data_IF_829366963928
#
_entry.id   IF_829366963928
#
_cell.length_a   1.000
_cell.length_b   1.000
_cell.length_c   1.000
_cell.angle_alpha   90.00
_cell.angle_beta   90.00
_cell.angle_gamma   90.00
#
_symmetry.space_group_name_H-M   'P 1'
#
loop_
_entity.id
_entity.type
_entity.pdbx_description
1 polymer ?
#
# COMPACT_ATOMS: atom_id res chain seq x y z
N UNK A 1 -22.27 -6.50 -9.98
CA UNK A 1 -22.01 -5.55 -8.97
C UNK A 1 -22.26 -4.56 -10.05
N UNK A 2 -22.78 -2.87 -9.61
CA UNK A 2 -22.68 -1.84 -9.75
C UNK A 2 -21.19 -1.04 -9.88
N UNK A 3 -21.53 -0.15 -10.53
CA UNK A 3 -19.66 0.47 -10.42
C UNK A 3 -20.67 2.34 -11.19
N UNK A 4 -19.86 3.11 -10.10
CA UNK A 4 -20.24 4.48 -10.88
C UNK A 4 -18.81 5.10 -11.51
N UNK A 5 -19.03 5.52 -12.64
CA UNK A 5 -17.70 5.64 -13.16
C UNK A 5 -17.64 7.26 -13.91
N UNK A 6 -16.61 8.02 -13.79
CA UNK A 6 -16.76 9.84 -13.70
C UNK A 6 -16.60 9.48 -15.66
N UNK A 7 -17.97 10.11 -16.38
CA UNK A 7 -17.72 10.06 -17.93
C UNK A 7 -15.96 10.52 -18.76
N UNK A 8 -16.17 11.48 -18.20
CA UNK A 8 -14.98 12.60 -18.61
C UNK A 8 -13.83 12.12 -18.50
N UNK A 9 -13.06 11.36 -17.36
CA UNK A 9 -12.20 11.06 -16.88
C UNK A 9 -11.66 8.97 -16.99
N UNK A 10 -13.24 8.81 -16.80
CA UNK A 10 -13.57 7.51 -16.76
C UNK A 10 -12.77 6.66 -15.33
N UNK A 11 -12.61 7.44 -14.42
CA UNK A 11 -12.16 7.32 -13.24
C UNK A 11 -13.76 6.04 -12.75
N UNK A 12 -13.06 4.95 -11.28
CA UNK A 12 -14.18 4.28 -10.87
C UNK A 12 -14.39 5.76 -9.42
N UNK A 13 -15.71 5.85 -9.23
CA UNK A 13 -16.07 6.88 -8.11
C UNK A 13 -16.69 6.04 -7.18
N UNK A 14 -17.10 4.80 -7.27
CA UNK A 14 -18.16 4.27 -6.31
C UNK A 14 -18.31 2.59 -6.86
N UNK A 15 -18.88 1.86 -5.91
CA UNK A 15 -18.97 0.25 -6.17
C UNK A 15 -19.86 0.03 -4.96
N UNK A 16 -20.89 -0.37 -5.77
CA UNK A 16 -21.54 -1.42 -4.96
C UNK A 16 -22.72 -2.98 -5.54
N UNK A 17 -22.68 -3.72 -4.35
CA UNK A 17 -23.18 -4.76 -5.07
C UNK A 17 -24.75 -5.05 -4.73
N UNK A 18 -25.34 -4.31 -4.40
CA UNK A 18 -27.05 -4.42 -3.30
C UNK A 18 -27.78 -2.95 -3.91
N UNK A 19 -26.90 -1.64 -3.74
CA UNK A 19 -27.83 -0.51 -3.73
C UNK A 19 -28.29 0.16 -5.05
N UNK A 20 -29.23 0.97 -4.88
CA UNK A 20 -29.64 1.86 -5.84
C UNK A 20 -28.98 2.61 -6.69
N UNK A 21 -28.75 2.49 -7.95
CA UNK A 21 -27.99 3.23 -9.04
C UNK A 21 -28.55 4.88 -8.90
N UNK A 22 -29.28 5.19 -8.06
CA UNK A 22 -28.86 6.62 -7.64
C UNK A 22 -28.23 6.62 -6.49
N UNK A 23 -28.28 5.86 -5.41
CA UNK A 23 -27.74 6.21 -4.05
C UNK A 23 -26.20 6.29 -4.72
N UNK A 24 -25.54 5.87 -5.60
CA UNK A 24 -24.19 5.43 -6.37
C UNK A 24 -24.00 7.05 -6.74
N UNK A 25 -24.96 7.19 -7.23
CA UNK A 25 -24.93 8.75 -7.96
C UNK A 25 -24.65 10.21 -6.73
N UNK A 26 -25.71 10.04 -6.05
CA UNK A 26 -25.40 10.61 -4.96
C UNK A 26 -24.75 11.05 -3.98
N UNK A 27 -24.14 9.44 -3.88
CA UNK A 27 -22.79 9.46 -2.81
C UNK A 27 -21.17 9.84 -3.70
N UNK A 28 -21.67 9.67 -4.75
CA UNK A 28 -20.14 10.36 -5.86
C UNK A 28 -20.17 12.20 -5.92
N UNK A 29 -21.42 12.34 -6.27
CA UNK A 29 -21.93 13.66 -5.41
C UNK A 29 -20.90 14.41 -4.34
N UNK A 30 -21.20 13.60 -3.32
CA UNK A 30 -21.55 14.11 -1.80
C UNK A 30 -19.83 13.56 -1.90
N UNK A 31 -19.07 13.10 -2.14
CA UNK A 31 -17.93 12.62 -1.50
C UNK A 31 -16.74 13.02 -2.87
N UNK A 32 -17.15 13.57 -3.82
CA UNK A 32 -16.14 14.15 -4.98
C UNK A 32 -16.36 15.23 -5.69
N UNK A 33 -17.98 16.02 -5.55
CA UNK A 33 -18.20 17.19 -6.35
C UNK A 33 -18.42 17.15 -7.83
N UNK A 34 -18.53 16.23 -8.33
CA UNK A 34 -18.85 15.82 -9.57
C UNK A 34 -20.30 15.77 -10.09
N UNK A 35 -20.42 16.28 -11.23
CA UNK A 35 -21.81 16.50 -11.25
C UNK A 35 -22.70 15.73 -12.12
N UNK A 36 -23.62 15.29 -11.91
CA UNK A 36 -24.59 13.96 -12.03
C UNK A 36 -24.12 13.88 -13.70
N UNK A 37 -24.58 14.97 -14.93
CA UNK A 37 -24.20 14.36 -15.80
C UNK A 37 -23.28 14.33 -16.62
N UNK A 38 -22.02 13.98 -15.56
CA UNK A 38 -20.57 13.59 -15.88
C UNK A 38 -20.08 12.11 -14.97
N UNK A 39 -21.53 11.70 -14.03
CA UNK A 39 -21.24 10.05 -13.76
C UNK A 39 -22.37 9.27 -14.48
N UNK A 40 -22.02 7.59 -14.30
CA UNK A 40 -22.61 6.95 -15.66
C UNK A 40 -22.23 5.24 -14.08
N UNK A 41 -23.68 5.03 -14.27
CA UNK A 41 -23.68 3.71 -13.44
C UNK A 41 -23.63 2.60 -14.51
N UNK A 42 -22.95 1.97 -14.33
CA UNK A 42 -22.64 0.64 -15.40
C UNK A 42 -22.42 -0.60 -14.33
N UNK A 43 -23.43 -1.79 -15.02
CA UNK A 43 -22.80 -3.15 -14.44
C UNK A 43 -22.00 -3.89 -14.88
N UNK A 44 -20.54 -4.23 -13.90
CA UNK A 44 -19.78 -4.97 -14.50
C UNK A 44 -19.85 -6.26 -13.65
N UNK A 45 -18.56 -7.06 -14.34
CA UNK A 45 -18.38 -8.47 -13.81
C UNK A 45 -16.98 -8.30 -12.62
N UNK A 46 -16.77 -9.17 -11.83
CA UNK A 46 -15.66 -9.09 -10.96
C UNK A 46 -14.43 -8.89 -11.90
N UNK A 47 -14.41 -9.89 -12.59
CA UNK A 47 -13.07 -9.35 -13.64
C UNK A 47 -12.88 -7.63 -14.42
N UNK A 48 -14.08 -7.47 -14.85
CA UNK A 48 -13.81 -5.92 -15.38
C UNK A 48 -13.73 -4.85 -14.46
N UNK A 49 -14.40 -4.86 -13.26
CA UNK A 49 -14.49 -4.62 -11.87
C UNK A 49 -12.72 -4.51 -11.79
N UNK A 50 -11.88 -5.61 -11.34
CA UNK A 50 -10.87 -5.60 -11.17
C UNK A 50 -9.46 -4.67 -12.26
N UNK A 51 -10.02 -4.96 -13.80
CA UNK A 51 -8.91 -4.20 -14.08
C UNK A 51 -9.59 -2.71 -13.89
N UNK A 52 -10.68 -2.11 -13.46
CA UNK A 52 -10.80 -0.79 -13.61
C UNK A 52 -10.42 -0.33 -12.39
N UNK A 53 -10.15 -1.59 -11.20
CA UNK A 53 -9.12 -1.01 -10.21
C UNK A 53 -7.59 -0.60 -10.26
N UNK A 54 -7.17 -1.69 -11.53
CA UNK A 54 -5.97 -1.64 -11.82
C UNK A 54 -5.42 0.14 -12.20
N UNK A 55 -6.44 0.83 -12.85
CA UNK A 55 -6.02 1.95 -13.90
C UNK A 55 -6.33 3.01 -12.86
N UNK A 56 -6.81 2.98 -11.54
CA UNK A 56 -7.08 4.21 -10.99
C UNK A 56 -5.77 4.81 -10.21
N UNK A 57 -5.79 5.80 -10.10
CA UNK A 57 -4.46 6.61 -9.78
C UNK A 57 -4.42 6.12 -8.54
N UNK A 58 -3.22 5.57 -8.11
CA UNK A 58 -2.38 4.74 -6.66
C UNK A 58 -2.50 5.99 -6.23
N UNK A 59 -2.68 5.79 -4.76
CA UNK A 59 -3.06 6.80 -3.97
C UNK A 59 -1.65 7.19 -3.52
N UNK A 60 -1.49 8.67 -4.10
CA UNK A 60 0.13 9.34 -3.84
C UNK A 60 0.01 9.46 -1.94
N UNK A 61 1.02 8.73 -1.35
CA UNK A 61 1.17 8.30 -0.43
C UNK A 61 1.46 9.47 0.19
N UNK A 62 1.04 10.27 1.53
CA UNK A 62 1.08 11.35 1.66
C UNK A 62 3.31 11.21 2.20
N UNK A 63 3.58 12.28 2.37
CA UNK A 63 5.04 12.48 2.86
C UNK A 63 5.15 11.65 3.99
N UNK A 64 4.87 11.73 5.07
CA UNK A 64 4.97 11.10 6.14
C UNK A 64 4.80 9.42 5.93
N UNK A 65 3.90 8.81 4.87
CA UNK A 65 3.69 7.48 4.71
C UNK A 65 4.73 6.86 3.91
N UNK A 66 5.18 7.74 2.67
CA UNK A 66 6.62 7.79 1.60
C UNK A 66 7.76 7.00 3.07
N UNK A 67 7.72 8.53 3.95
CA UNK A 67 9.35 7.87 4.31
C UNK A 67 8.94 7.07 5.84
N UNK A 68 7.52 6.77 6.19
CA UNK A 68 7.52 5.32 7.14
C UNK A 68 8.27 4.34 6.11
N UNK A 69 7.61 4.27 4.91
CA UNK A 69 7.87 2.91 4.04
C UNK A 69 9.09 2.48 3.55
N UNK A 70 10.05 3.72 3.28
CA UNK A 70 11.59 3.78 3.28
C UNK A 70 12.11 3.30 4.32
N UNK A 71 11.83 3.90 5.72
CA UNK A 71 12.59 3.53 6.86
C UNK A 71 13.00 1.85 7.31
N UNK A 72 10.87 1.17 6.69
CA UNK A 72 11.02 0.01 7.44
C UNK A 72 11.77 -0.66 6.27
N UNK A 73 12.36 -0.41 5.15
CA UNK A 73 12.63 -0.57 4.19
C UNK A 73 14.67 -0.22 4.46
N UNK A 74 15.09 0.76 4.64
CA UNK A 74 16.30 0.60 5.30
C UNK A 74 16.81 -0.25 6.37
N UNK A 75 16.03 -0.63 7.76
CA UNK A 75 16.41 -1.41 8.64
C UNK A 75 16.77 -3.06 7.76
N UNK A 76 16.40 -3.08 7.10
CA UNK A 76 16.64 -4.46 6.28
C UNK A 76 18.34 -4.02 5.33
N UNK A 77 18.76 -3.02 4.75
CA UNK A 77 19.85 -2.56 4.36
C UNK A 77 20.71 -2.68 5.62
N UNK A 78 20.19 -1.73 6.20
CA UNK A 78 21.25 -1.55 7.76
C UNK A 78 21.73 -2.94 8.20
N UNK A 79 20.87 -3.82 8.44
CA UNK A 79 21.00 -5.10 8.88
C UNK A 79 22.03 -6.13 8.15
N UNK A 80 22.02 -6.22 6.58
CA UNK A 80 22.62 -6.61 5.76
C UNK A 80 24.21 -6.53 5.63
N UNK A 81 23.89 -4.77 6.08
CA UNK A 81 25.60 -4.04 5.77
C UNK A 81 26.45 -4.27 6.62
N UNK A 82 25.63 -4.39 8.37
CA UNK A 82 26.46 -4.76 9.46
C UNK A 82 26.78 -6.24 9.25
N UNK A 83 25.97 -7.28 8.64
CA UNK A 83 26.34 -8.47 9.01
C UNK A 83 27.18 -8.58 7.85
N UNK A 84 27.45 -7.99 6.94
CA UNK A 84 28.92 -8.20 5.53
C UNK A 84 29.99 -7.13 6.29
N UNK A 85 29.89 -6.31 7.14
CA UNK A 85 31.01 -4.94 7.67
C UNK A 85 31.48 -6.86 9.05
N UNK A 86 30.64 -7.25 9.60
CA UNK A 86 31.15 -8.52 10.89
C UNK A 86 31.62 -9.26 10.26
N UNK A 87 31.77 -9.74 8.98
CA UNK A 87 31.84 -11.19 8.68
C UNK A 87 33.54 -10.52 7.47
N UNK A 88 33.81 -9.39 6.96
CA UNK A 88 34.73 -8.75 6.52
C UNK A 88 35.90 -8.33 7.81
N UNK A 89 35.51 -8.41 8.91
CA UNK A 89 36.20 -8.10 10.54
C UNK A 89 36.62 -6.75 10.13
N UNK A 90 36.08 -5.85 9.62
CA UNK A 90 35.62 -4.04 9.38
C UNK A 90 35.34 -3.62 10.69
N UNK A 91 34.61 -4.57 11.36
CA UNK A 91 33.74 -4.39 12.88
C UNK A 91 33.41 -5.17 13.24
N UNK A 92 33.66 -5.09 15.04
CA UNK A 92 33.42 -6.68 15.85
C UNK A 92 32.11 -6.58 16.56
N UNK A 93 31.82 -7.40 17.03
CA UNK A 93 30.27 -7.50 17.73
C UNK A 93 30.55 -6.35 18.80
N UNK A 94 31.70 -6.08 19.82
CA UNK A 94 32.27 -5.48 20.66
C UNK A 94 32.11 -4.20 20.28
N UNK A 95 32.11 -3.79 19.18
CA UNK A 95 32.11 -1.99 18.84
C UNK A 95 30.79 -2.15 18.52
N UNK A 96 29.92 -2.62 18.38
CA UNK A 96 28.00 -2.59 18.59
C UNK A 96 27.84 -1.93 20.01
N UNK A 97 26.73 -1.05 20.11
CA UNK A 97 26.23 -0.72 21.71
C UNK A 97 25.29 -1.64 21.69
N UNK A 98 25.03 -2.35 22.81
CA UNK A 98 23.80 -3.52 23.64
C UNK A 98 22.97 -3.22 22.89
N UNK A 99 21.97 -1.60 22.84
CA UNK A 99 20.95 -1.98 22.03
C UNK A 99 20.72 -2.29 20.91
N UNK A 100 21.75 -2.39 20.31
CA UNK A 100 21.78 -2.50 18.84
C UNK A 100 22.14 -3.96 18.69
N UNK A 101 23.27 -4.75 18.87
CA UNK A 101 23.18 -5.84 19.63
C UNK A 101 21.70 -7.20 19.66
N UNK A 102 21.19 -6.79 20.53
CA UNK A 102 19.73 -7.08 20.82
C UNK A 102 18.77 -6.82 19.67
N UNK A 103 18.34 -5.84 19.50
CA UNK A 103 17.85 -5.55 18.22
C UNK A 103 18.32 -6.02 16.96
N UNK A 104 19.18 -6.18 16.30
CA UNK A 104 19.45 -7.07 15.50
C UNK A 104 19.60 -8.59 15.74
N UNK A 105 19.56 -9.05 16.78
CA UNK A 105 19.16 -10.51 17.40
C UNK A 105 17.93 -10.61 17.06
N UNK A 106 16.69 -9.47 17.35
CA UNK A 106 15.46 -9.95 17.58
C UNK A 106 15.14 -10.15 15.81
N UNK A 107 15.49 -8.97 15.33
CA UNK A 107 15.23 -9.05 14.13
C UNK A 107 15.51 -10.56 12.76
N UNK A 108 16.59 -11.05 13.24
CA UNK A 108 17.30 -12.15 13.03
C UNK A 108 16.86 -13.49 13.59
N UNK A 109 16.22 -13.30 14.54
CA UNK A 109 15.04 -14.52 14.67
C UNK A 109 14.04 -14.39 14.32
N UNK A 110 13.60 -13.53 14.39
CA UNK A 110 11.84 -13.42 13.12
C UNK A 110 12.28 -13.82 11.87
N UNK A 111 13.18 -13.44 11.48
CA UNK A 111 13.45 -13.99 9.81
C UNK A 111 13.60 -15.08 9.65
N UNK A 112 14.29 -15.73 11.27
CA UNK A 112 14.46 -17.06 10.69
C UNK A 112 12.72 -18.25 10.72
N UNK A 113 12.36 -17.11 11.88
CA UNK A 113 11.13 -18.00 12.03
C UNK A 113 10.21 -18.13 10.97
N UNK A 114 10.40 -16.70 10.13
CA UNK A 114 9.25 -16.75 8.69
C UNK A 114 9.79 -17.69 7.44
N UNK A 115 11.00 -17.60 7.78
CA UNK A 115 11.74 -18.31 6.77
C UNK A 115 11.37 -20.38 6.87
N UNK A 116 11.10 -20.03 8.28
CA UNK A 116 10.69 -22.02 8.65
C UNK A 116 9.13 -22.04 8.09
N UNK A 117 8.21 -21.43 7.92
CA UNK A 117 7.01 -21.58 7.60
C UNK A 117 6.40 -21.77 5.87
#
# INVERSE_FOLDING_TARGET
MRVCIQKSTGILRGSCSSSLPETLITQAIQDYGIPEIDLEVREVTVAQYKALLDVLPKPQLMPLEQLSATDKGMARVAEDLIDLLLLKGTITETDLPEVVRQKLAERKQLRSWLASR
#
